data_IF_604328710784
#
_entry.id   IF_604328710784
#
_cell.length_a   1.000
_cell.length_b   1.000
_cell.length_c   1.000
_cell.angle_alpha   90.00
_cell.angle_beta   90.00
_cell.angle_gamma   90.00
#
_symmetry.space_group_name_H-M   'P 1'
#
loop_
_entity.id
_entity.type
_entity.pdbx_description
1 polymer ?
#
# COMPACT_ATOMS: atom_id res chain seq x y z
N UNK A 1 -0.32 -7.79 -8.90
CA UNK A 1 0.43 -7.71 -7.68
C UNK A 1 -0.95 -6.50 -7.37
N UNK A 2 -1.50 -6.46 -5.62
CA UNK A 2 -2.52 -5.59 -5.05
C UNK A 2 -1.51 -4.86 -4.35
N UNK A 3 -1.35 -3.97 -4.28
CA UNK A 3 -0.85 -2.69 -3.57
C UNK A 3 -2.08 -1.47 -2.94
N UNK A 4 -1.44 -0.92 -2.01
CA UNK A 4 -2.55 0.21 -1.30
C UNK A 4 -1.69 1.42 -0.93
N UNK A 5 -1.40 2.88 -0.98
CA UNK A 5 -0.84 3.60 -1.10
C UNK A 5 -1.40 5.11 -0.27
N UNK A 6 -0.62 5.63 0.65
CA UNK A 6 -1.39 6.82 0.96
C UNK A 6 -1.32 7.49 -0.64
N UNK A 7 -2.23 8.74 -0.69
CA UNK A 7 -2.34 9.96 -1.46
C UNK A 7 -1.25 10.50 -1.37
N UNK A 8 -0.59 11.06 -0.55
CA UNK A 8 0.59 12.26 -0.08
C UNK A 8 1.79 11.31 -0.81
N UNK A 9 2.22 9.90 -0.03
CA UNK A 9 3.23 8.91 -0.47
C UNK A 9 3.25 8.75 -1.90
N UNK A 10 1.80 8.68 -2.78
CA UNK A 10 2.01 8.06 -4.33
C UNK A 10 2.43 9.26 -4.74
N UNK A 11 2.12 10.57 -4.31
CA UNK A 11 3.00 11.71 -4.91
C UNK A 11 4.29 11.96 -5.14
N UNK A 12 4.71 10.76 -3.47
CA UNK A 12 6.36 11.09 -3.46
C UNK A 12 7.31 10.84 -4.53
N UNK A 13 8.20 11.81 -4.74
CA UNK A 13 9.15 11.77 -5.71
C UNK A 13 10.39 10.54 -5.30
N UNK A 14 10.17 10.14 -4.05
CA UNK A 14 10.66 8.93 -3.37
C UNK A 14 10.54 7.74 -4.04
N UNK A 15 9.21 7.63 -3.79
CA UNK A 15 8.28 6.39 -4.11
C UNK A 15 8.35 6.04 -5.78
N UNK A 16 7.94 7.11 -6.52
CA UNK A 16 7.50 6.84 -7.72
C UNK A 16 8.38 6.03 -8.75
N UNK A 17 9.79 6.07 -8.19
CA UNK A 17 10.77 5.32 -9.86
C UNK A 17 10.56 4.04 -8.91
N UNK A 18 10.29 3.41 -7.74
CA UNK A 18 10.06 2.36 -7.34
C UNK A 18 9.07 2.01 -7.31
N UNK A 19 7.48 2.62 -8.09
CA UNK A 19 6.38 2.33 -8.21
C UNK A 19 5.92 1.71 -9.72
N UNK A 20 7.00 2.86 -10.66
CA UNK A 20 6.51 3.03 -12.01
C UNK A 20 6.39 1.84 -12.57
N UNK A 21 6.92 0.23 -11.91
CA UNK A 21 6.99 -0.99 -12.83
C UNK A 21 5.71 -1.29 -12.44
N UNK A 22 5.04 -1.14 -11.31
CA UNK A 22 3.58 -1.78 -10.73
C UNK A 22 2.62 -0.82 -10.90
N UNK A 23 2.58 0.35 -11.40
CA UNK A 23 1.35 1.19 -11.57
C UNK A 23 -0.11 0.34 -12.40
N UNK A 24 -1.07 0.88 -11.85
CA UNK A 24 -2.66 0.72 -12.41
C UNK A 24 -2.77 0.29 -13.80
N UNK A 25 -1.99 1.33 -14.30
CA UNK A 25 -1.87 1.02 -16.01
C UNK A 25 -1.21 -0.59 -16.76
N UNK A 26 -0.72 -1.16 -15.68
CA UNK A 26 -0.03 -2.63 -16.24
C UNK A 26 -0.55 -3.76 -16.07
N UNK A 27 -0.97 -4.81 -17.07
CA UNK A 27 -1.87 -5.80 -16.28
C UNK A 27 -1.57 -6.78 -15.43
N UNK A 28 -2.46 -6.97 -14.42
CA UNK A 28 -2.19 -8.03 -13.51
C UNK A 28 -2.07 -7.09 -12.21
N UNK A 29 -2.06 -5.98 -12.10
CA UNK A 29 -2.08 -4.85 -10.86
C UNK A 29 -3.19 -4.23 -10.46
N UNK A 30 -3.50 -4.33 -9.34
CA UNK A 30 -4.36 -3.19 -8.83
C UNK A 30 -3.93 -2.75 -7.89
N UNK A 31 -3.88 -1.21 -8.27
CA UNK A 31 -3.21 -0.39 -7.58
C UNK A 31 -4.01 1.00 -7.05
N UNK A 32 -4.06 0.86 -5.81
CA UNK A 32 -5.12 1.56 -5.05
C UNK A 32 -4.48 3.01 -3.98
N UNK A 33 -5.10 4.23 -4.09
CA UNK A 33 -4.27 5.14 -3.91
C UNK A 33 -5.32 6.22 -3.00
N UNK A 34 -5.35 6.62 -1.64
CA UNK A 34 -6.22 7.40 -0.70
C UNK A 34 -5.85 7.56 0.50
N UNK A 35 -6.89 8.03 1.36
CA UNK A 35 -6.51 8.24 2.67
C UNK A 35 -7.06 7.06 3.52
N UNK A 36 -6.90 6.97 4.76
CA UNK A 36 -7.28 6.05 5.62
C UNK A 36 -9.08 5.95 5.81
N UNK A 37 -9.95 4.96 6.05
CA UNK A 37 -11.31 5.21 6.27
C UNK A 37 -11.47 6.38 7.67
N UNK A 38 -10.52 6.97 8.22
CA UNK A 38 -10.46 7.86 8.91
C UNK A 38 -10.71 9.28 8.15
N UNK A 39 -10.02 9.39 7.00
CA UNK A 39 -9.58 10.39 6.17
C UNK A 39 -8.23 11.05 6.55
N UNK A 40 -7.39 10.15 7.63
CA UNK A 40 -5.98 10.44 7.97
C UNK A 40 -5.13 10.11 6.95
N UNK A 41 -3.36 9.58 7.36
CA UNK A 41 -2.43 9.50 6.56
C UNK A 41 -2.72 8.06 6.71
N UNK A 42 -2.80 7.02 5.54
CA UNK A 42 -2.69 5.39 6.00
C UNK A 42 -1.15 5.26 6.18
N UNK A 43 -1.03 4.51 7.44
CA UNK A 43 0.38 4.53 8.13
C UNK A 43 0.74 3.26 8.33
N UNK A 44 -0.22 2.32 7.43
CA UNK A 44 0.36 0.58 7.79
C UNK A 44 1.65 0.19 6.24
N UNK A 45 2.54 -0.36 7.19
CA UNK A 45 3.41 -0.48 5.91
C UNK A 45 3.24 -2.36 6.71
N UNK A 46 2.74 -2.73 5.75
CA UNK A 46 2.71 -4.68 5.60
C UNK A 46 2.73 -5.12 4.41
N UNK A 47 3.03 -6.25 3.83
CA UNK A 47 3.15 -7.10 2.77
C UNK A 47 2.91 -8.45 3.66
N UNK A 48 2.10 -9.26 2.61
CA UNK A 48 1.64 -10.79 2.59
C UNK A 48 2.50 -11.36 1.41
N UNK A 49 3.08 -12.16 1.30
CA UNK A 49 3.59 -13.14 0.32
C UNK A 49 2.81 -14.14 0.04
N UNK A 50 2.46 -14.88 -0.96
CA UNK A 50 1.79 -16.25 -1.26
C UNK A 50 0.96 -16.66 -0.04
N UNK A 51 0.37 -15.90 0.79
CA UNK A 51 -0.59 -16.15 1.98
C UNK A 51 0.04 -16.84 2.67
N UNK A 52 1.35 -16.91 3.35
CA UNK A 52 2.53 -17.20 3.94
C UNK A 52 3.25 -16.19 5.08
N UNK A 53 3.94 -15.49 4.63
CA UNK A 53 4.47 -14.94 5.29
C UNK A 53 4.34 -13.30 5.28
N UNK A 54 3.85 -12.66 6.24
CA UNK A 54 3.97 -11.24 6.25
C UNK A 54 4.56 -10.77 7.23
N UNK A 55 4.82 -9.48 6.74
CA UNK A 55 6.03 -8.61 6.23
C UNK A 55 5.18 -7.29 7.60
N UNK A 56 5.71 -6.90 8.69
CA UNK A 56 5.94 -5.34 9.00
C UNK A 56 6.94 -4.87 8.92
N UNK A 57 6.47 -3.47 8.93
CA UNK A 57 8.39 -2.53 9.38
C UNK A 57 8.02 -1.29 10.01
N UNK A 58 8.68 -0.75 10.36
CA UNK A 58 8.49 0.62 10.80
C UNK A 58 8.90 1.92 8.92
N UNK A 59 9.84 1.01 7.98
CA UNK A 59 10.27 1.62 7.10
C UNK A 59 8.85 2.18 6.27
N UNK A 60 9.10 3.13 5.44
CA UNK A 60 8.04 3.26 4.12
C UNK A 60 8.58 2.96 2.60
N UNK A 61 8.01 2.61 1.70
CA UNK A 61 9.10 2.59 0.70
C UNK A 61 9.51 3.49 -0.20
N UNK A 62 10.76 4.09 0.35
CA UNK A 62 11.26 4.56 0.17
C UNK A 62 12.72 4.09 -0.34
N UNK A 63 13.81 4.68 -1.32
CA UNK A 63 15.25 4.27 -1.18
C UNK A 63 15.64 5.15 0.66
N UNK A 64 15.51 5.80 0.90
CA UNK A 64 15.64 6.83 2.26
C UNK A 64 15.43 5.90 3.26
N UNK A 65 14.08 5.58 3.70
CA UNK A 65 13.44 4.65 4.69
C UNK A 65 14.77 3.47 4.65
N UNK A 66 14.63 2.76 3.57
CA UNK A 66 15.80 1.49 3.96
C UNK A 66 17.19 2.02 4.30
N UNK A 67 17.28 2.83 3.06
CA UNK A 67 19.07 3.12 3.56
C UNK A 67 19.33 4.20 4.29
N UNK A 68 18.63 4.65 5.00
CA UNK A 68 19.42 5.88 5.99
C UNK A 68 18.65 6.37 7.08
N UNK A 69 17.95 5.24 7.61
CA UNK A 69 17.50 5.22 8.67
C UNK A 69 17.27 3.84 9.41
N UNK A 70 17.18 3.76 10.77
CA UNK A 70 17.63 2.68 11.64
C UNK A 70 16.10 2.08 11.71
N UNK A 71 15.66 1.57 11.04
CA UNK A 71 14.36 0.74 10.68
C UNK A 71 14.22 -1.00 11.58
N UNK A 72 13.05 -1.40 11.65
CA UNK A 72 12.50 -2.81 12.51
C UNK A 72 12.14 -3.09 10.71
N UNK A 73 12.09 -4.80 11.12
CA UNK A 73 10.65 -5.49 10.26
C UNK A 73 10.88 -6.54 11.11
N UNK A 74 9.62 -6.88 11.05
CA UNK A 74 9.40 -8.74 11.46
C UNK A 74 8.72 -9.04 10.24
N UNK A 75 9.59 -10.64 10.39
CA UNK A 75 8.61 -11.34 9.60
C UNK A 75 8.14 -12.42 10.19
N UNK A 76 6.63 -12.63 9.88
CA UNK A 76 5.86 -13.63 10.59
C UNK A 76 5.88 -14.70 9.58
N UNK A 77 5.99 -16.04 9.62
CA UNK A 77 5.78 -16.93 8.76
C UNK A 77 4.46 -17.77 9.33
N UNK A 78 3.39 -17.23 9.25
CA UNK A 78 2.02 -18.39 9.43
C UNK A 78 1.00 -18.07 8.82
N UNK A 79 0.32 -18.48 8.12
CA UNK A 79 -1.09 -19.33 7.45
C UNK A 79 -1.90 -18.23 7.99
N UNK A 80 -2.95 -18.45 9.38
CA UNK A 80 -3.07 -17.77 9.70
C UNK A 80 -3.28 -16.38 10.20
N UNK A 81 -1.85 -15.61 10.92
CA UNK A 81 -2.02 -14.40 10.62
C UNK A 81 -1.41 -13.57 9.32
N UNK A 82 -1.28 -14.25 8.32
CA UNK A 82 -1.70 -13.72 6.74
C UNK A 82 -2.86 -13.73 6.45
N UNK A 83 -4.05 -14.43 6.87
CA UNK A 83 -5.76 -14.51 6.87
C UNK A 83 -5.92 -13.31 7.68
N UNK A 84 -5.76 -12.72 8.81
CA UNK A 84 -5.94 -12.19 9.28
C UNK A 84 -5.85 -10.66 8.41
N UNK A 85 -4.00 -10.48 8.66
CA UNK A 85 -3.70 -9.65 7.90
C UNK A 85 -4.23 -9.33 6.10
N UNK A 86 -4.72 -10.38 5.66
CA UNK A 86 -5.58 -9.77 4.36
C UNK A 86 -6.77 -9.28 4.71
N UNK A 87 -7.13 -10.10 5.64
CA UNK A 87 -8.47 -9.04 5.84
C UNK A 87 -8.71 -7.26 5.75
N UNK A 88 -7.80 -7.27 6.45
CA UNK A 88 -7.50 -5.65 6.76
C UNK A 88 -6.72 -4.82 5.60
N UNK A 89 -5.97 -5.41 4.70
CA UNK A 89 -5.47 -4.84 3.57
C UNK A 89 -6.45 -5.08 2.49
N UNK A 90 -7.11 -5.69 1.88
CA UNK A 90 -8.39 -6.04 1.45
C UNK A 90 -9.54 -4.71 1.25
N UNK A 91 -9.61 -4.50 3.01
CA UNK A 91 -10.75 -3.66 3.38
C UNK A 91 -9.91 -2.03 2.82
N UNK A 92 -8.75 -2.26 2.87
CA UNK A 92 -8.16 -0.89 3.02
C UNK A 92 -8.14 -0.63 1.57
N UNK A 93 -7.75 -1.41 0.36
CA UNK A 93 -8.07 -1.65 -0.79
C UNK A 93 -8.70 -1.05 -1.26
N UNK A 94 -9.98 -2.07 -0.96
CA UNK A 94 -11.28 -1.58 -1.74
C UNK A 94 -11.72 -0.33 -0.98
N UNK A 95 -11.87 0.56 -0.26
CA UNK A 95 -12.10 1.52 0.48
C UNK A 95 -11.39 2.93 -0.51
N UNK A 96 -10.24 2.85 -0.30
CA UNK A 96 -9.42 3.30 -1.57
C UNK A 96 -9.30 3.32 -3.03
N UNK A 97 -9.74 1.99 -3.55
CA UNK A 97 -10.11 2.44 -5.01
C UNK A 97 -11.90 3.16 -5.03
N UNK A 98 -12.47 2.95 -3.95
CA UNK A 98 -14.26 3.57 -3.94
C UNK A 98 -13.15 5.78 -3.87
N UNK A 99 -12.11 5.81 -3.50
CA UNK A 99 -12.00 6.95 -3.47
C UNK A 99 -11.84 7.65 -4.72
N UNK A 100 -10.44 6.79 -5.10
CA UNK A 100 -10.20 6.96 -6.84
C UNK A 100 -11.31 7.47 -7.07
N UNK A 101 -12.41 6.28 -7.29
CA UNK A 101 -13.53 6.22 -8.45
C UNK A 101 -13.99 7.38 -7.83
N UNK A 102 -14.47 7.65 -6.59
CA UNK A 102 -15.45 9.54 -6.40
C UNK A 102 -14.07 10.33 -6.87
N UNK A 103 -13.01 10.59 -6.91
CA UNK A 103 -12.20 11.75 -7.34
C UNK A 103 -12.04 11.56 -8.43
N UNK A 104 -12.61 10.45 -9.75
CA UNK A 104 -12.37 10.46 -11.16
C UNK A 104 -13.59 11.41 -11.32
N UNK A 105 -14.83 10.68 -10.97
CA UNK A 105 -16.30 11.33 -11.46
C UNK A 105 -15.80 13.10 -11.25
N UNK A 106 -15.62 13.29 -9.95
CA UNK A 106 -15.73 14.86 -9.88
C UNK A 106 -14.66 15.47 -11.19
N UNK A 107 -13.57 14.67 -11.74
CA UNK A 107 -12.88 15.35 -12.60
C UNK A 107 -13.16 15.61 -13.63
N UNK A 108 -14.34 14.57 -14.34
CA UNK A 108 -15.14 14.89 -15.49
C UNK A 108 -16.33 15.41 -15.18
N UNK A 109 -16.93 16.68 -14.23
CA UNK A 109 -18.02 17.60 -14.18
C UNK A 109 -17.53 18.34 -14.04
#
# INVERSE_FOLDING_TARGET
MQMSLDSTQAKGVAERDLLAPWLNDKTGNSIAFGHSEKSAIMHLKMVIIDGVDVVTCSTNWSAGGESRQDNQLTVIRDPLVCAEARSRIDIIHDDMLKQMAAHAAVAHD
#
